data_IF_074447830767
#
_entry.id   IF_074447830767
#
_cell.length_a   1.000
_cell.length_b   1.000
_cell.length_c   1.000
_cell.angle_alpha   90.00
_cell.angle_beta   90.00
_cell.angle_gamma   90.00
#
_symmetry.space_group_name_H-M   'P 1'
#
loop_
_entity.id
_entity.type
_entity.pdbx_description
1 polymer ?
#
# COMPACT_ATOMS: atom_id res chain seq x y z
N UNK A 1 -10.50 -1.47 4.97
CA UNK A 1 -10.08 -0.68 6.11
C UNK A 1 -10.50 0.86 5.32
N UNK A 2 -11.31 1.89 6.06
CA UNK A 2 -11.61 2.78 5.08
C UNK A 2 -10.76 3.64 4.91
N UNK A 3 -9.25 3.59 5.41
CA UNK A 3 -8.59 4.59 5.40
C UNK A 3 -7.70 4.19 3.26
N UNK A 4 -8.18 2.96 3.08
CA UNK A 4 -7.02 2.18 1.99
C UNK A 4 -8.06 2.74 0.69
N UNK A 5 -9.86 2.18 1.22
CA UNK A 5 -10.48 3.03 0.05
C UNK A 5 -10.33 4.28 -0.47
N UNK A 6 -9.92 5.21 0.50
CA UNK A 6 -10.20 6.42 0.56
C UNK A 6 -8.75 6.25 -0.70
N UNK A 7 -7.34 6.07 -0.19
CA UNK A 7 -6.82 5.85 -0.71
C UNK A 7 -6.35 5.54 -2.35
N UNK A 8 -7.26 4.27 -2.82
CA UNK A 8 -7.70 4.40 -4.16
C UNK A 8 -7.98 5.33 -4.75
N UNK A 9 -9.49 5.69 -3.92
CA UNK A 9 -9.74 6.86 -4.69
C UNK A 9 -9.02 8.20 -4.85
N UNK A 10 -8.01 8.60 -3.77
CA UNK A 10 -7.03 9.83 -4.31
C UNK A 10 -6.19 9.16 -5.12
N UNK A 11 -5.86 7.80 -5.38
CA UNK A 11 -5.05 7.24 -6.25
C UNK A 11 -5.47 7.09 -7.60
N UNK A 12 -6.54 6.87 -8.24
CA UNK A 12 -7.76 7.21 -9.17
C UNK A 12 -7.39 8.90 -9.54
N UNK A 13 -8.00 9.69 -8.72
CA UNK A 13 -8.07 11.27 -8.76
C UNK A 13 -6.76 11.58 -9.55
N UNK A 14 -5.92 11.49 -9.13
CA UNK A 14 -4.46 11.84 -9.23
C UNK A 14 -4.03 11.34 -10.77
N UNK A 15 -4.01 9.70 -10.87
CA UNK A 15 -4.05 9.51 -12.12
C UNK A 15 -4.52 10.21 -13.30
N UNK A 16 -5.98 10.49 -13.08
CA UNK A 16 -6.56 11.20 -14.11
C UNK A 16 -6.04 12.57 -14.33
N UNK A 17 -6.00 13.09 -13.52
CA UNK A 17 -4.69 14.27 -13.63
C UNK A 17 -3.93 14.56 -15.00
N UNK A 18 -3.15 13.27 -14.95
CA UNK A 18 -1.88 13.22 -16.14
C UNK A 18 -1.29 14.44 -15.52
N UNK A 19 -0.64 14.55 -14.77
CA UNK A 19 0.95 15.55 -14.57
C UNK A 19 2.10 15.22 -15.58
N UNK A 20 2.47 16.24 -15.76
CA UNK A 20 3.44 16.55 -16.72
C UNK A 20 4.42 15.58 -15.75
N UNK A 21 5.32 14.66 -16.25
CA UNK A 21 6.49 13.92 -15.68
C UNK A 21 6.25 13.09 -14.45
N UNK A 22 5.37 12.82 -13.82
CA UNK A 22 4.62 11.82 -12.97
C UNK A 22 3.89 11.04 -13.86
N UNK A 23 4.33 9.87 -13.00
CA UNK A 23 3.96 8.07 -13.31
C UNK A 23 3.06 7.91 -12.23
N UNK A 24 1.47 7.73 -12.48
CA UNK A 24 0.74 7.21 -11.37
C UNK A 24 0.48 5.99 -11.32
N UNK A 25 1.65 4.81 -11.38
CA UNK A 25 1.34 3.58 -11.53
C UNK A 25 1.30 2.63 -10.33
N UNK A 26 1.79 3.46 -9.08
CA UNK A 26 2.09 2.45 -7.82
C UNK A 26 1.41 2.71 -6.85
N UNK A 27 0.39 2.30 -6.08
CA UNK A 27 -0.57 1.93 -4.70
C UNK A 27 0.16 1.27 -3.65
N UNK A 28 1.16 2.05 -3.40
CA UNK A 28 2.23 1.12 -2.34
C UNK A 28 1.27 1.15 -0.92
N UNK A 29 0.41 0.35 -0.65
CA UNK A 29 -0.46 0.25 0.19
C UNK A 29 -0.50 -0.92 0.95
N UNK A 30 -0.78 -1.53 2.11
CA UNK A 30 -0.23 -2.96 3.26
C UNK A 30 0.63 -2.89 4.03
N UNK A 31 0.43 -3.66 4.68
CA UNK A 31 2.14 -4.21 5.73
C UNK A 31 1.70 -5.73 6.75
N UNK A 32 2.38 -6.03 6.93
CA UNK A 32 2.56 -7.63 7.31
C UNK A 32 1.18 -7.97 7.94
N UNK A 33 0.61 -6.93 8.95
CA UNK A 33 -0.83 -7.39 9.32
C UNK A 33 -2.33 -6.54 8.62
N UNK A 34 -2.06 -6.69 7.43
CA UNK A 34 -3.46 -5.45 6.84
C UNK A 34 -3.01 -5.53 5.40
N UNK A 35 -2.14 -6.94 4.37
CA UNK A 35 -2.21 -6.88 3.33
C UNK A 35 -2.65 -7.56 2.40
N UNK A 36 -3.72 -8.08 3.10
CA UNK A 36 -5.14 -8.92 2.77
C UNK A 36 -6.11 -7.91 2.36
N UNK A 37 -6.27 -7.26 3.15
CA UNK A 37 -7.25 -5.82 3.12
C UNK A 37 -6.91 -4.82 1.62
N UNK A 38 -5.61 -4.41 2.05
CA UNK A 38 -4.63 -3.96 1.22
C UNK A 38 -4.94 -4.19 -0.41
N UNK A 39 -5.15 -5.52 -0.61
CA UNK A 39 -5.08 -6.17 -1.93
C UNK A 39 -6.58 -5.75 -2.47
N UNK A 40 -7.12 -6.36 -1.64
CA UNK A 40 -9.32 -6.04 -1.69
C UNK A 40 -9.38 -4.54 -2.10
N UNK A 41 -8.52 -3.58 -1.24
CA UNK A 41 -8.90 -2.31 -1.82
C UNK A 41 -8.07 -1.50 -3.08
N UNK A 42 -7.15 -2.48 -3.98
CA UNK A 42 -6.51 -2.31 -5.11
C UNK A 42 -5.03 -1.89 -5.27
N UNK A 43 -4.69 -2.10 -3.92
CA UNK A 43 -2.81 -2.15 -4.00
C UNK A 43 -2.40 -3.22 -4.62
N UNK A 44 -1.39 -2.17 -5.09
CA UNK A 44 -0.32 -3.25 -6.42
C UNK A 44 0.82 -3.45 -5.77
N UNK A 45 1.45 -2.71 -4.68
CA UNK A 45 2.83 -2.90 -4.30
C UNK A 45 1.84 -3.02 -2.74
N UNK A 46 2.77 -4.22 -2.22
CA UNK A 46 2.51 -4.72 -0.50
C UNK A 46 3.98 -4.36 0.20
N UNK A 47 4.39 -4.28 1.45
CA UNK A 47 4.98 -3.96 1.88
C UNK A 47 5.55 -5.27 3.47
N UNK A 48 5.99 -6.16 3.06
CA UNK A 48 6.08 -7.42 4.16
C UNK A 48 7.37 -7.21 5.04
N UNK A 49 7.20 -7.42 6.01
CA UNK A 49 8.27 -7.43 7.23
C UNK A 49 8.16 -8.58 7.87
N UNK A 50 8.04 -8.51 9.41
CA UNK A 50 7.89 -9.50 9.81
C UNK A 50 7.06 -10.84 9.30
N UNK A 51 6.11 -10.76 9.17
CA UNK A 51 5.39 -11.86 8.47
C UNK A 51 6.27 -12.91 7.40
N UNK A 52 7.35 -12.28 6.56
CA UNK A 52 8.42 -12.93 5.91
C UNK A 52 9.75 -13.28 7.41
N UNK A 53 10.28 -12.25 8.21
CA UNK A 53 11.54 -12.35 8.60
C UNK A 53 10.97 -12.51 10.46
N UNK A 54 9.84 -12.84 10.83
CA UNK A 54 9.22 -12.72 12.31
C UNK A 54 9.39 -11.48 13.35
N UNK A 55 9.27 -11.49 14.71
CA UNK A 55 9.57 -10.61 15.70
C UNK A 55 11.19 -10.20 15.60
N UNK A 56 11.47 -9.20 15.47
CA UNK A 56 13.02 -8.75 16.15
C UNK A 56 13.31 -9.07 17.22
N UNK A 57 14.65 -9.73 17.41
CA UNK A 57 14.67 -10.39 18.44
C UNK A 57 15.98 -9.11 19.35
N UNK A 58 15.47 -8.47 19.99
CA UNK A 58 16.16 -7.58 20.78
C UNK A 58 16.76 -8.39 22.03
N UNK A 59 18.53 -8.19 21.70
CA UNK A 59 19.29 -9.04 22.71
C UNK A 59 20.07 -7.71 23.88
N UNK A 60 19.07 -7.77 24.89
CA UNK A 60 19.64 -6.78 26.05
C UNK A 60 20.97 -6.94 26.29
#
# INVERSE_FOLDING_TARGET
>A
RECFKRMHSLYIDIKQEKLDNINMDILSMGMSNDYDIAIQEGANMIRIGSAIFGKRSYTV
#
